data_IF_814362545710
#
_entry.id   IF_814362545710
#
_cell.length_a   1.000
_cell.length_b   1.000
_cell.length_c   1.000
_cell.angle_alpha   90.00
_cell.angle_beta   90.00
_cell.angle_gamma   90.00
#
_symmetry.space_group_name_H-M   'P 1'
#
loop_
_entity.id
_entity.type
_entity.pdbx_description
1 polymer ?
#
# COMPACT_ATOMS: atom_id res chain seq x y z
N UNK A 1 -1.73 -8.47 11.98
CA UNK A 1 -1.86 -10.25 11.18
C UNK A 1 -3.08 -10.27 10.17
N UNK A 2 -4.23 -9.57 10.08
CA UNK A 2 -5.04 -10.20 8.57
C UNK A 2 -4.33 -9.71 7.72
N UNK A 3 -4.12 -9.00 7.83
CA UNK A 3 -3.55 -7.39 6.56
C UNK A 3 -2.81 -8.44 5.65
N UNK A 4 -1.55 -9.54 6.43
CA UNK A 4 -0.72 -10.19 5.86
C UNK A 4 -1.24 -11.57 4.71
N UNK A 5 -2.25 -11.79 5.64
CA UNK A 5 -2.48 -13.11 5.21
C UNK A 5 -3.76 -12.76 3.58
N UNK A 6 -4.35 -12.15 3.70
CA UNK A 6 -4.95 -11.81 2.71
C UNK A 6 -4.09 -11.29 1.26
N UNK A 7 -3.07 -10.66 1.99
CA UNK A 7 -2.19 -10.36 0.53
C UNK A 7 -1.32 -11.68 -0.07
N UNK A 8 -0.99 -12.66 1.18
CA UNK A 8 0.05 -14.03 0.36
C UNK A 8 -1.13 -14.99 -0.87
N UNK A 9 -2.23 -14.61 -0.45
CA UNK A 9 -3.47 -15.36 -1.03
C UNK A 9 -3.66 -15.21 -2.81
N UNK A 10 -2.76 -13.86 -2.80
CA UNK A 10 -3.09 -13.40 -4.32
C UNK A 10 -1.92 -14.07 -5.10
N UNK A 11 -1.79 -14.56 -6.09
CA UNK A 11 -1.36 -15.54 -6.89
C UNK A 11 -0.70 -14.30 -8.10
N UNK A 12 0.45 -14.42 -7.84
CA UNK A 12 1.11 -13.31 -9.43
C UNK A 12 2.28 -12.32 -8.43
N UNK A 13 2.98 -12.01 -9.44
CA UNK A 13 3.97 -10.89 -9.12
C UNK A 13 3.84 -9.72 -8.21
N UNK A 14 2.32 -9.25 -8.60
CA UNK A 14 1.64 -8.10 -8.34
C UNK A 14 0.46 -8.03 -7.86
N UNK A 15 0.75 -7.92 -6.33
CA UNK A 15 -0.02 -7.82 -4.88
C UNK A 15 -1.33 -6.42 -5.34
N UNK A 16 -2.52 -6.52 -5.96
CA UNK A 16 -3.22 -4.95 -6.13
C UNK A 16 -3.92 -5.28 -4.53
N UNK A 17 -4.44 -3.62 -3.72
CA UNK A 17 -4.76 -3.17 -2.71
C UNK A 17 -5.65 -2.57 -3.22
N UNK A 18 -6.82 -2.91 -2.68
CA UNK A 18 -8.02 -1.77 -2.92
C UNK A 18 -8.17 -0.73 -1.65
N UNK A 19 -7.16 0.32 -2.02
CA UNK A 19 -7.51 1.53 -0.69
C UNK A 19 -8.36 2.43 -0.33
N UNK A 20 -9.78 1.82 -1.45
CA UNK A 20 -10.80 2.81 -1.53
C UNK A 20 -11.83 2.26 0.32
N UNK A 21 -11.62 1.18 0.44
CA UNK A 21 -12.51 1.26 2.38
C UNK A 21 -11.78 2.02 3.12
N UNK A 22 -10.20 2.53 2.62
CA UNK A 22 -9.76 3.34 4.01
C UNK A 22 -10.61 4.72 3.94
N UNK A 23 -10.62 4.43 5.44
CA UNK A 23 -11.43 5.86 6.05
C UNK A 23 -10.82 6.75 6.90
N UNK A 24 -9.67 5.68 7.39
CA UNK A 24 -8.66 6.28 8.13
C UNK A 24 -7.40 6.38 7.81
N UNK A 25 -6.55 7.19 8.02
CA UNK A 25 -5.08 7.54 6.91
C UNK A 25 -4.68 8.44 7.94
N UNK A 26 -3.26 7.93 8.32
CA UNK A 26 -2.37 8.56 9.34
C UNK A 26 -0.52 8.29 8.89
N UNK A 27 0.23 9.22 9.74
CA UNK A 27 1.84 8.57 9.45
C UNK A 27 1.74 7.03 9.40
N UNK A 28 0.88 6.26 10.42
CA UNK A 28 1.45 5.04 10.62
C UNK A 28 0.89 3.84 9.54
N UNK A 29 -0.29 4.51 9.15
CA UNK A 29 -0.80 3.74 7.89
C UNK A 29 -0.14 3.73 6.98
N UNK A 30 0.79 4.83 6.41
CA UNK A 30 1.70 5.07 5.27
C UNK A 30 2.43 4.46 5.38
N UNK A 31 3.27 4.50 6.91
CA UNK A 31 4.32 3.35 7.40
C UNK A 31 3.82 1.65 7.20
N UNK A 32 2.92 1.35 7.27
CA UNK A 32 2.32 0.07 7.14
C UNK A 32 2.15 -0.43 5.59
N UNK A 33 1.79 0.57 4.63
CA UNK A 33 1.75 0.41 3.40
C UNK A 33 3.48 0.36 2.97
N UNK A 34 4.28 0.83 3.07
CA UNK A 34 5.23 0.80 3.25
C UNK A 34 6.68 -0.21 3.05
N UNK A 35 6.27 -0.42 4.63
CA UNK A 35 6.44 -1.95 5.23
C UNK A 35 5.77 -3.10 4.48
N UNK A 36 4.76 -2.97 3.68
CA UNK A 36 4.28 -3.83 2.97
C UNK A 36 4.51 -4.29 1.63
N UNK A 37 5.01 -2.94 0.73
CA UNK A 37 6.26 -3.02 0.06
C UNK A 37 7.10 -3.91 -0.58
N UNK A 38 7.56 -3.13 0.90
CA UNK A 38 9.46 -3.68 1.32
C UNK A 38 9.46 -4.99 1.49
N UNK A 39 8.18 -5.73 2.22
CA UNK A 39 8.36 -7.04 2.19
C UNK A 39 7.55 -8.00 0.57
N UNK A 40 6.72 -7.06 0.08
CA UNK A 40 6.43 -7.86 -1.04
C UNK A 40 7.66 -7.56 -2.26
N UNK A 41 8.46 -6.76 -2.03
CA UNK A 41 9.86 -6.63 -2.76
C UNK A 41 10.77 -7.51 -2.44
N UNK A 42 10.96 -7.56 -1.18
CA UNK A 42 11.91 -8.94 -0.52
C UNK A 42 11.63 -10.41 -1.11
N UNK A 43 9.96 -10.38 -1.27
CA UNK A 43 9.49 -11.58 -2.16
C UNK A 43 9.74 -11.64 -3.63
N UNK A 44 10.10 -10.64 -4.13
CA UNK A 44 10.07 -10.58 -5.59
C UNK A 44 8.73 -10.03 -6.42
N UNK A 45 7.80 -9.43 -5.50
CA UNK A 45 6.58 -9.25 -5.85
C UNK A 45 6.33 -7.40 -5.78
N UNK A 46 5.28 -6.98 -6.56
CA UNK A 46 4.89 -5.80 -6.79
C UNK A 46 3.93 -5.36 -5.72
N UNK A 47 4.23 -4.57 -5.21
CA UNK A 47 2.58 -3.22 -4.04
C UNK A 47 1.98 -2.78 -5.12
N UNK A 48 0.99 -3.07 -5.84
CA UNK A 48 -0.08 -1.64 -6.87
C UNK A 48 -0.98 -1.47 -5.68
N UNK A 49 -1.32 -0.36 -5.59
CA UNK A 49 -2.96 -0.14 -4.78
C UNK A 49 -3.66 0.82 -5.41
N UNK A 50 -4.75 0.66 -5.64
CA UNK A 50 -5.45 1.19 -6.50
C UNK A 50 -6.93 1.96 -5.45
N UNK A 51 -7.61 2.81 -6.26
CA UNK A 51 -9.17 3.04 -5.57
C UNK A 51 -8.20 3.90 -4.32
N UNK A 52 -7.13 4.58 -3.89
CA UNK A 52 -7.01 5.30 -2.86
C UNK A 52 -7.57 6.91 -3.24
N UNK A 53 -8.29 7.55 -2.02
CA UNK A 53 -8.67 8.37 -1.50
C UNK A 53 -7.86 9.34 -1.94
N UNK A 54 -8.39 10.61 -2.84
CA UNK A 54 -7.61 11.90 -3.07
C UNK A 54 -6.83 12.36 -1.39
N UNK A 55 -7.31 12.15 -0.34
CA UNK A 55 -6.52 12.94 0.91
C UNK A 55 -5.93 11.98 1.17
N UNK A 56 -5.35 10.41 1.00
CA UNK A 56 -4.54 9.61 1.28
C UNK A 56 -3.26 10.42 0.17
N UNK A 57 -3.45 10.61 -1.07
CA UNK A 57 -2.73 10.88 -1.81
C UNK A 57 -2.04 12.41 -1.38
N UNK A 58 -2.77 13.72 -0.95
CA UNK A 58 -2.17 14.25 -0.74
C UNK A 58 -1.62 14.27 0.77
N UNK A 59 -1.61 13.41 1.64
CA UNK A 59 -1.05 13.15 3.28
C UNK A 59 0.26 12.28 2.67
N UNK A 60 0.66 11.42 1.42
CA UNK A 60 1.60 10.84 1.27
C UNK A 60 2.17 11.84 0.37
N UNK A 61 2.14 12.71 -0.30
CA UNK A 61 2.81 14.09 -0.78
C UNK A 61 3.47 14.75 0.17
N UNK A 62 2.95 15.22 1.88
CA UNK A 62 3.35 15.97 2.91
C UNK A 62 4.47 14.90 3.06
N UNK A 63 4.30 13.68 3.36
CA UNK A 63 5.30 12.85 3.79
C UNK A 63 6.32 12.43 2.57
N UNK A 64 6.10 12.52 1.61
CA UNK A 64 7.31 12.97 0.80
C UNK A 64 7.33 11.12 -0.07
N UNK A 65 6.25 10.55 0.11
CA UNK A 65 6.59 9.07 -0.37
C UNK A 65 4.95 8.71 -1.07
N UNK A 66 4.82 10.08 -1.71
CA UNK A 66 3.76 9.77 -3.11
C UNK A 66 4.14 8.64 -4.14
N UNK A 67 5.63 9.22 -4.65
CA UNK A 67 6.21 8.58 -5.94
C UNK A 67 6.30 7.22 -5.33
N UNK A 68 6.65 6.93 -4.05
CA UNK A 68 7.03 5.42 -3.71
C UNK A 68 5.48 4.43 -3.76
N UNK A 69 4.46 4.84 -4.01
CA UNK A 69 3.17 4.28 -3.57
C UNK A 69 2.00 4.54 -4.77
N UNK A 70 2.60 5.18 -6.06
CA UNK A 70 2.02 5.69 -7.41
C UNK A 70 2.32 4.50 -7.86
N UNK A 71 0.68 4.57 -8.65
CA UNK A 71 0.81 3.22 -9.80
C UNK A 71 1.46 2.89 -10.58
#
# INVERSE_FOLDING_TARGET
MALKHALTQQAGPVVMLDAGPLRVFDSSAVAVLLELRRQLLAEGKTLQVHNWPRRLEALMGLYGVGELLAP
#
